data_IF_021922147997
#
_entry.id   IF_021922147997
#
_cell.length_a   1.000
_cell.length_b   1.000
_cell.length_c   1.000
_cell.angle_alpha   90.00
_cell.angle_beta   90.00
_cell.angle_gamma   90.00
#
_symmetry.space_group_name_H-M   'P 1'
#
loop_
_entity.id
_entity.type
_entity.pdbx_description
1 polymer ?
#
# COMPACT_ATOMS: atom_id res chain seq x y z
N UNK A 1 55.76 -13.05 -24.52
CA UNK A 1 54.30 -11.59 -24.00
C UNK A 1 52.88 -11.72 -24.86
N UNK A 2 51.90 -12.64 -24.14
CA UNK A 2 51.36 -12.38 -23.27
C UNK A 2 49.64 -12.57 -23.69
N UNK A 3 48.62 -13.02 -23.62
CA UNK A 3 47.66 -12.97 -23.69
C UNK A 3 46.60 -11.86 -23.81
N UNK A 4 46.11 -11.19 -24.55
CA UNK A 4 44.79 -10.56 -24.33
C UNK A 4 43.36 -11.17 -24.71
N UNK A 5 42.90 -11.75 -24.36
CA UNK A 5 41.56 -11.88 -24.21
C UNK A 5 40.53 -10.67 -24.30
N UNK A 6 39.64 -10.12 -25.26
CA UNK A 6 38.60 -9.56 -25.01
C UNK A 6 37.50 -9.69 -24.41
N UNK A 7 37.86 -9.78 -22.97
CA UNK A 7 36.74 -10.15 -22.16
C UNK A 7 35.47 -8.97 -22.05
N UNK A 8 34.59 -8.92 -22.77
CA UNK A 8 33.25 -8.71 -22.98
C UNK A 8 32.36 -9.60 -22.30
N UNK A 9 32.56 -9.11 -20.75
CA UNK A 9 31.54 -9.95 -19.91
C UNK A 9 29.96 -10.11 -20.05
N UNK A 10 29.27 -10.76 -20.93
CA UNK A 10 27.90 -10.65 -20.94
C UNK A 10 27.22 -10.41 -19.51
N UNK A 11 26.74 -9.70 -19.49
CA UNK A 11 26.37 -9.32 -18.14
C UNK A 11 25.04 -10.02 -18.28
N UNK A 12 24.11 -10.98 -17.86
CA UNK A 12 23.50 -11.80 -17.72
C UNK A 12 22.55 -11.14 -16.61
N UNK A 13 21.72 -9.99 -17.38
CA UNK A 13 20.32 -8.94 -16.34
C UNK A 13 19.20 -9.66 -16.58
N UNK A 14 19.15 -10.81 -15.37
CA UNK A 14 17.98 -11.68 -15.20
C UNK A 14 17.15 -10.51 -14.37
N UNK A 15 16.02 -9.89 -15.29
CA UNK A 15 15.04 -9.79 -15.15
C UNK A 15 13.99 -10.09 -14.67
N UNK A 16 14.02 -10.48 -13.12
CA UNK A 16 12.99 -11.39 -12.73
C UNK A 16 12.09 -10.60 -12.81
N UNK A 17 11.01 -11.36 -13.82
CA UNK A 17 9.43 -10.54 -13.57
C UNK A 17 9.02 -11.25 -12.30
N UNK A 18 9.28 -10.49 -11.63
CA UNK A 18 8.44 -10.55 -9.70
C UNK A 18 6.68 -10.56 -9.88
N UNK A 19 6.32 -11.50 -10.34
CA UNK A 19 4.79 -11.50 -10.78
C UNK A 19 4.16 -10.54 -8.68
N UNK A 20 4.06 -9.52 -8.82
CA UNK A 20 3.94 -8.47 -7.74
C UNK A 20 2.61 -9.19 -6.82
N UNK A 21 1.57 -9.52 -7.67
CA UNK A 21 0.27 -10.22 -7.50
C UNK A 21 -0.28 -11.56 -7.88
N UNK A 22 -0.14 -12.65 -7.01
CA UNK A 22 -0.36 -13.68 -7.24
C UNK A 22 -2.34 -14.21 -7.60
N UNK A 23 -2.86 -14.74 -7.92
CA UNK A 23 -4.27 -15.20 -7.79
C UNK A 23 -4.37 -15.92 -6.31
N UNK A 24 -5.29 -15.96 -5.44
CA UNK A 24 -5.56 -16.28 -4.25
C UNK A 24 -4.44 -16.34 -3.41
N UNK A 25 -3.16 -15.16 -3.61
CA UNK A 25 -2.40 -14.78 -2.23
C UNK A 25 -2.35 -13.89 -1.78
N UNK A 26 -2.55 -13.52 -0.95
CA UNK A 26 -2.31 -12.35 0.35
C UNK A 26 -1.18 -11.47 0.00
N UNK A 27 -1.33 -10.20 -0.02
CA UNK A 27 -0.13 -9.08 -0.30
C UNK A 27 -0.58 -7.91 0.95
N UNK A 28 0.81 -8.05 1.14
CA UNK A 28 0.66 -6.24 2.59
C UNK A 28 0.57 -5.13 1.26
N UNK A 29 -0.06 -4.01 0.45
CA UNK A 29 0.41 -2.74 0.16
C UNK A 29 0.16 -1.57 0.82
N UNK A 30 1.11 -0.96 0.58
CA UNK A 30 1.20 0.44 1.56
C UNK A 30 1.43 1.40 0.39
N UNK A 31 0.50 2.29 0.63
CA UNK A 31 0.74 3.68 -0.19
C UNK A 31 1.21 4.92 0.77
N UNK A 32 2.04 5.47 0.38
CA UNK A 32 2.58 6.24 0.82
C UNK A 32 2.90 7.54 -0.06
N UNK A 33 2.22 9.13 0.43
CA UNK A 33 2.31 10.51 -0.01
C UNK A 33 3.22 11.37 0.90
N UNK A 34 3.84 12.61 0.66
CA UNK A 34 4.19 13.48 1.13
C UNK A 34 4.79 14.01 0.01
N UNK A 35 6.15 14.22 1.03
CA UNK A 35 7.16 14.84 -0.34
C UNK A 35 7.80 13.62 -1.76
N UNK A 36 7.22 12.88 -1.51
CA UNK A 36 7.69 11.65 -2.37
C UNK A 36 6.16 10.81 -2.08
N UNK A 37 5.73 9.85 -3.77
CA UNK A 37 4.86 9.41 -3.61
C UNK A 37 5.45 7.74 -4.02
N UNK A 38 5.14 6.85 -3.03
CA UNK A 38 5.48 5.58 -3.21
C UNK A 38 4.65 3.89 -3.11
N UNK A 39 4.53 3.30 -3.63
CA UNK A 39 3.98 2.15 -3.31
C UNK A 39 5.08 0.74 -3.00
N UNK A 40 4.48 0.37 -1.78
CA UNK A 40 5.41 -0.93 -1.55
C UNK A 40 4.57 -2.02 -1.20
N UNK A 41 4.86 -3.40 -2.23
CA UNK A 41 4.04 -4.29 -1.93
C UNK A 41 5.31 -5.51 -1.47
N UNK A 42 4.64 -6.54 -0.22
CA UNK A 42 5.59 -7.09 0.37
C UNK A 42 6.51 -6.27 1.46
N UNK A 43 6.79 -5.27 1.47
CA UNK A 43 7.49 -4.59 1.91
C UNK A 43 8.48 -4.14 0.87
N UNK A 44 8.67 -4.05 -0.46
CA UNK A 44 9.32 -4.19 -1.38
C UNK A 44 8.92 -2.95 -2.33
N UNK A 45 10.33 -1.92 -3.07
CA UNK A 45 9.54 -0.63 -3.37
C UNK A 45 9.02 -1.47 -4.84
N UNK A 46 7.90 -0.84 -4.80
CA UNK A 46 7.16 -1.22 -6.39
C UNK A 46 6.99 0.26 -7.12
N UNK A 47 6.89 1.08 -6.73
CA UNK A 47 7.02 2.33 -7.52
C UNK A 47 7.90 3.96 -7.16
N UNK A 48 8.10 4.86 -7.22
CA UNK A 48 8.26 5.92 -6.15
C UNK A 48 8.64 6.95 -7.29
N UNK A 49 8.10 8.03 -7.08
CA UNK A 49 7.81 9.22 -7.98
C UNK A 49 7.76 10.23 -6.92
N UNK A 50 8.57 11.83 -7.15
CA UNK A 50 8.64 12.55 -6.61
C UNK A 50 7.37 13.49 -6.30
N UNK A 51 6.43 14.01 -5.61
CA UNK A 51 5.72 14.38 -5.43
C UNK A 51 5.56 15.96 -5.94
N UNK A 52 4.94 16.23 -6.85
CA UNK A 52 4.70 17.54 -7.45
C UNK A 52 3.09 18.35 -6.32
N UNK A 53 2.88 17.30 -5.42
CA UNK A 53 1.44 17.89 -4.52
C UNK A 53 2.00 18.62 -3.35
N UNK A 54 1.74 19.30 -3.07
CA UNK A 54 1.80 20.23 -1.66
C UNK A 54 0.19 19.97 -0.77
N UNK A 55 -0.55 19.16 -1.37
CA UNK A 55 -1.69 19.28 -0.76
C UNK A 55 -2.38 17.51 -0.69
N UNK A 56 -3.50 17.11 0.47
CA UNK A 56 -3.88 15.86 0.40
C UNK A 56 -4.40 15.53 -1.44
N UNK A 57 -3.71 14.28 -1.80
CA UNK A 57 -4.26 13.40 -2.75
C UNK A 57 -5.55 13.57 -3.18
N UNK A 58 -6.96 14.07 -2.55
CA UNK A 58 -7.94 13.94 -2.75
C UNK A 58 -8.44 15.12 -2.69
N UNK A 59 -9.87 15.37 -3.78
CA UNK A 59 -10.37 16.39 -3.46
C UNK A 59 -11.71 16.87 -2.34
N UNK A 60 -11.70 17.44 -1.88
CA UNK A 60 -12.24 17.31 -0.75
C UNK A 60 -14.59 16.95 -1.11
N UNK A 61 -14.40 17.21 -2.31
CA UNK A 61 -15.60 16.59 -2.98
C UNK A 61 -16.04 15.22 -3.50
N UNK A 62 -14.34 14.32 -3.28
CA UNK A 62 -14.19 13.23 -3.95
C UNK A 62 -14.87 12.06 -2.25
N UNK A 63 -15.36 10.88 -2.57
CA UNK A 63 -15.44 9.93 -1.66
C UNK A 63 -14.79 8.98 -1.86
N UNK A 64 -13.94 8.61 -0.39
CA UNK A 64 -12.97 7.12 -0.62
C UNK A 64 -13.60 6.34 -0.90
N UNK A 65 -13.24 5.24 -1.89
CA UNK A 65 -13.59 4.29 -2.76
C UNK A 65 -12.11 3.34 -2.46
N UNK A 66 -12.53 2.11 -2.06
CA UNK A 66 -12.36 0.60 -2.15
C UNK A 66 -12.87 -0.31 -3.26
N UNK A 67 -12.10 -1.18 -3.93
CA UNK A 67 -13.16 -1.82 -4.80
C UNK A 67 -13.40 -1.28 -6.16
N UNK A 68 -13.46 -0.12 -5.88
CA UNK A 68 -14.09 0.61 -7.36
C UNK A 68 -13.71 2.08 -7.60
N UNK A 69 -13.43 2.61 -8.98
CA UNK A 69 -13.69 3.93 -9.46
C UNK A 69 -14.55 3.87 -10.72
N UNK A 70 -14.86 3.06 -11.46
CA UNK A 70 -15.95 3.28 -12.23
C UNK A 70 -16.41 1.73 -13.29
N UNK A 71 -17.36 1.84 -13.70
CA UNK A 71 -18.34 0.55 -14.25
C UNK A 71 -17.04 -0.52 -15.08
N UNK A 72 -15.96 -0.29 -15.45
CA UNK A 72 -14.64 -1.06 -15.86
C UNK A 72 -13.29 -1.02 -15.19
N UNK A 73 -13.67 -0.49 -14.12
CA UNK A 73 -12.21 -0.13 -13.15
C UNK A 73 -12.83 -0.53 -11.87
N UNK A 74 -12.56 -1.53 -11.72
CA UNK A 74 -13.11 -2.19 -10.49
C UNK A 74 -11.86 -3.64 -9.98
N UNK A 75 -11.73 -3.53 -8.77
CA UNK A 75 -10.79 -4.91 -8.57
C UNK A 75 -11.58 -5.97 -7.39
N UNK A 76 -11.05 -7.31 -7.96
CA UNK A 76 -11.44 -8.23 -7.83
C UNK A 76 -10.67 -8.91 -6.67
N UNK A 77 -10.29 -8.48 -5.83
CA UNK A 77 -9.95 -8.43 -4.47
C UNK A 77 -10.63 -8.78 -3.44
N UNK A 78 -10.37 -9.29 -2.52
CA UNK A 78 -10.40 -9.09 -0.52
C UNK A 78 -9.24 -8.32 -0.14
N UNK A 79 -10.27 -7.49 0.89
CA UNK A 79 -9.24 -6.43 1.58
C UNK A 79 -9.16 -7.07 2.94
N UNK A 80 -8.69 -6.69 3.47
CA UNK A 80 -8.50 -6.87 5.14
C UNK A 80 -6.96 -5.93 5.71
N UNK A 81 -7.76 -5.51 7.04
CA UNK A 81 -6.88 -4.34 8.17
C UNK A 81 -6.29 -3.48 6.89
N UNK A 82 -7.55 -3.00 6.64
CA UNK A 82 -7.29 -1.92 5.86
C UNK A 82 -6.93 -0.32 7.07
N UNK A 83 -5.51 -0.07 7.17
CA UNK A 83 -5.45 1.37 7.49
C UNK A 83 -5.19 2.73 6.86
N UNK A 84 -5.45 3.57 7.51
CA UNK A 84 -5.19 5.09 6.98
C UNK A 84 -4.74 5.65 8.17
N UNK A 85 -3.35 6.73 7.93
CA UNK A 85 -2.74 7.46 8.90
C UNK A 85 -2.17 8.53 8.20
N UNK A 86 -2.06 9.54 9.22
CA UNK A 86 -1.55 10.73 9.28
C UNK A 86 -0.22 11.01 8.80
N UNK A 87 0.71 10.02 9.25
CA UNK A 87 2.20 10.42 8.62
C UNK A 87 2.46 9.20 7.23
N UNK A 88 3.33 8.96 6.43
CA UNK A 88 4.26 8.95 5.63
C UNK A 88 5.13 7.38 6.60
N UNK A 89 4.08 6.54 7.17
CA UNK A 89 4.79 5.08 8.11
C UNK A 89 6.31 4.39 7.20
N UNK A 90 5.80 4.30 6.37
CA UNK A 90 7.01 3.49 5.51
C UNK A 90 8.18 4.75 4.36
N UNK A 91 9.09 5.24 4.54
CA UNK A 91 9.98 6.23 3.92
C UNK A 91 10.91 5.15 3.25
N UNK A 92 11.31 3.86 3.46
CA UNK A 92 11.86 2.62 2.91
C UNK A 92 11.17 1.22 2.86
N UNK A 93 12.01 0.34 2.37
CA UNK A 93 11.54 -1.27 2.07
C UNK A 93 11.48 -1.14 3.66
N UNK A 94 10.76 -2.34 4.01
CA UNK A 94 10.28 -2.79 5.46
C UNK A 94 9.79 -4.05 5.51
N UNK A 95 10.18 -4.74 6.19
CA UNK A 95 9.05 -6.27 6.64
C UNK A 95 7.56 -5.95 7.69
N UNK A 96 6.27 -6.28 6.77
CA UNK A 96 4.96 -5.97 6.81
C UNK A 96 5.09 -6.93 8.42
N UNK A 97 3.65 -6.80 9.37
CA UNK A 97 3.17 -7.40 10.37
C UNK A 97 2.84 -8.54 9.36
N UNK A 98 2.84 -9.66 9.74
CA UNK A 98 3.03 -11.18 9.81
C UNK A 98 1.28 -11.06 9.81
N UNK A 99 0.61 -12.11 8.73
CA UNK A 99 -0.95 -12.14 8.44
C UNK A 99 -2.10 -12.41 9.28
N UNK A 100 -1.39 -13.23 10.65
CA UNK A 100 -2.16 -14.05 11.70
C UNK A 100 -1.99 -12.73 12.94
N UNK A 101 -1.58 -11.55 12.67
CA UNK A 101 -1.30 -10.44 13.78
C UNK A 101 -2.21 -9.68 13.30
N UNK A 102 -3.31 -9.13 13.86
CA UNK A 102 -4.01 -7.93 13.53
C UNK A 102 -3.71 -6.49 14.26
N UNK A 103 -3.84 -5.62 13.22
CA UNK A 103 -3.20 -4.64 13.47
C UNK A 103 -3.70 -3.74 14.75
N UNK A 104 -2.75 -2.94 15.67
CA UNK A 104 -3.79 -1.77 16.26
C UNK A 104 -3.66 -0.61 16.15
N UNK A 105 -4.31 0.25 16.18
CA UNK A 105 -4.33 1.69 16.08
C UNK A 105 -3.48 2.54 17.45
N UNK A 106 -2.74 3.51 16.39
CA UNK A 106 -1.45 3.97 17.45
C UNK A 106 -1.77 5.94 16.98
N UNK A 107 -1.09 6.31 17.78
CA UNK A 107 -1.28 8.13 17.31
C UNK A 107 -1.47 8.35 16.34
N UNK A 108 -1.11 7.79 15.26
CA UNK A 108 -1.04 7.99 14.02
C UNK A 108 -2.43 7.50 13.23
N UNK A 109 -2.57 6.55 13.63
CA UNK A 109 -3.98 5.71 13.04
C UNK A 109 -5.09 6.76 12.99
N UNK A 110 -5.62 6.84 11.79
CA UNK A 110 -7.38 7.99 11.52
C UNK A 110 -8.19 6.71 11.26
N UNK A 111 -8.13 5.59 10.63
CA UNK A 111 -8.70 4.49 9.95
C UNK A 111 -8.39 3.39 10.21
N UNK A 112 -9.06 2.37 10.93
CA UNK A 112 -8.28 1.01 10.79
C UNK A 112 -9.97 -0.10 10.69
N UNK A 113 -10.07 -0.66 9.84
CA UNK A 113 -11.43 -1.94 9.52
C UNK A 113 -10.59 -2.79 9.55
N UNK A 114 -10.59 -4.27 10.08
CA UNK A 114 -10.82 -5.76 10.32
C UNK A 114 -11.41 -6.47 8.83
N UNK A 115 -12.49 -6.12 8.76
CA UNK A 115 -13.37 -6.88 7.97
C UNK A 115 -13.50 -8.30 8.71
N UNK A 116 -13.47 -8.62 9.90
CA UNK A 116 -13.60 -10.05 10.73
C UNK A 116 -15.32 -10.48 10.41
N UNK A 117 -15.95 -10.32 9.46
CA UNK A 117 -17.30 -10.01 9.58
C UNK A 117 -18.59 -9.13 9.90
N UNK A 118 -17.69 -7.73 10.49
CA UNK A 118 -17.93 -6.63 10.31
C UNK A 118 -17.65 -5.29 9.98
N UNK A 119 -18.48 -4.40 10.18
CA UNK A 119 -17.54 -3.26 9.10
C UNK A 119 -17.01 -2.07 10.14
N UNK A 120 -16.51 -2.69 11.37
CA UNK A 120 -16.10 -1.47 12.49
C UNK A 120 -14.78 -0.99 11.94
N UNK A 121 -14.76 0.65 12.78
CA UNK A 121 -13.91 0.98 12.29
C UNK A 121 -13.13 1.80 14.22
N UNK A 122 -11.68 1.59 13.76
CA UNK A 122 -11.00 2.05 14.56
C UNK A 122 -10.47 3.50 14.37
N UNK A 123 -9.88 4.49 15.15
CA UNK A 123 -9.39 5.61 15.24
C UNK A 123 -8.65 6.17 16.39
N UNK A 124 -7.34 6.18 16.70
CA UNK A 124 -6.76 6.93 17.66
C UNK A 124 -7.45 7.66 18.79
N UNK A 125 -7.88 7.75 19.86
CA UNK A 125 -8.18 8.90 21.05
C UNK A 125 -9.80 8.55 20.03
N UNK A 126 -10.64 8.08 19.96
CA UNK A 126 -12.12 8.33 19.41
C UNK A 126 -12.78 6.55 20.01
N UNK A 127 -13.54 7.47 20.63
CA UNK A 127 -14.14 5.88 21.24
C UNK A 127 -15.88 6.24 20.74
N UNK A 128 -16.61 5.48 20.38
CA UNK A 128 -17.67 5.87 19.87
C UNK A 128 -17.74 4.54 18.27
N UNK A 129 -19.13 4.70 17.34
CA UNK A 129 -18.49 4.42 16.21
C UNK A 129 -18.11 5.65 15.70
N UNK A 130 -17.08 4.90 14.73
CA UNK A 130 -16.48 5.84 13.53
C UNK A 130 -17.56 6.64 12.80
N UNK A 131 -17.41 8.00 12.58
CA UNK A 131 -18.25 8.86 11.60
C UNK A 131 -18.16 8.47 10.52
N UNK A 132 -17.64 6.71 9.66
CA UNK A 132 -17.96 6.51 8.77
C UNK A 132 -19.34 6.54 7.98
N UNK A 133 -19.70 6.71 7.40
CA UNK A 133 -21.26 6.93 6.03
C UNK A 133 -20.50 6.07 5.34
N UNK A 134 -21.33 4.86 5.49
CA UNK A 134 -21.28 3.92 3.91
C UNK A 134 -22.10 4.56 3.21
N UNK A 135 -21.81 4.50 2.11
CA UNK A 135 -22.67 4.80 1.02
C UNK A 135 -23.30 3.81 -0.32
N UNK A 136 -23.99 3.25 -0.38
CA UNK A 136 -24.35 2.75 -1.14
C UNK A 136 -24.04 3.18 -2.97
#
# INVERSE_FOLDING_TARGET
RERQKDGRGVGVRTSRNQTLFERGKWVHVAWVWGRTSAVYIDGKLGDQRPSVMSGPPFSPLSVFMIGYIRPEQNINAMVDELRISDIARYTAEFTPPSRDVELRPDKHTRLLMHFNGNLDAESYGHTGPAPVKLTK
#
